data_IF_381350466987
#
_entry.id   IF_381350466987
#
_cell.length_a   1.000
_cell.length_b   1.000
_cell.length_c   1.000
_cell.angle_alpha   90.00
_cell.angle_beta   90.00
_cell.angle_gamma   90.00
#
_symmetry.space_group_name_H-M   'P 1'
#
loop_
_entity.id
_entity.type
_entity.pdbx_description
1 polymer ?
#
# COMPACT_ATOMS: atom_id res chain seq x y z
N UNK A 1 8.86 8.12 12.72
CA UNK A 1 8.29 7.63 11.33
C UNK A 1 7.81 8.77 10.90
N UNK A 2 8.30 9.17 10.14
CA UNK A 2 7.94 10.69 8.77
C UNK A 2 6.98 10.36 7.98
N UNK A 3 5.77 9.96 8.04
CA UNK A 3 4.83 9.70 7.22
C UNK A 3 4.79 10.66 6.27
N UNK A 4 4.66 10.55 5.49
CA UNK A 4 4.82 10.95 3.59
C UNK A 4 3.39 10.70 3.58
N UNK A 5 2.62 12.09 2.59
CA UNK A 5 1.31 12.22 1.82
C UNK A 5 0.85 10.63 1.48
N UNK A 6 1.46 10.04 0.66
CA UNK A 6 1.40 8.92 0.03
C UNK A 6 1.09 7.31 1.08
N UNK A 7 1.60 6.92 2.38
CA UNK A 7 1.40 6.77 3.39
C UNK A 7 0.40 6.91 3.67
N UNK A 8 -0.19 8.11 4.43
CA UNK A 8 -1.61 8.12 4.47
C UNK A 8 -2.42 7.83 4.17
N UNK A 9 -2.20 8.35 2.91
CA UNK A 9 -3.48 8.10 1.90
C UNK A 9 -3.63 6.50 2.11
N UNK A 10 -2.78 5.42 1.48
CA UNK A 10 -3.15 3.99 1.47
C UNK A 10 -3.10 3.63 3.09
N UNK A 11 -2.65 4.20 3.86
CA UNK A 11 -3.78 3.66 5.38
C UNK A 11 -4.83 3.71 5.39
N UNK A 12 -5.41 5.20 5.09
CA UNK A 12 -7.02 5.79 5.42
C UNK A 12 -7.68 5.07 4.23
N UNK A 13 -7.63 4.87 2.98
CA UNK A 13 -8.04 4.39 2.19
C UNK A 13 -8.35 2.57 2.46
N UNK A 14 -7.13 1.77 2.99
CA UNK A 14 -7.01 0.51 2.66
C UNK A 14 -8.32 0.38 4.30
N UNK A 15 -7.84 0.61 5.44
CA UNK A 15 -8.84 0.76 6.81
C UNK A 15 -10.02 1.10 6.13
N UNK A 16 -11.13 1.65 4.95
CA UNK A 16 -12.28 1.62 4.84
C UNK A 16 -12.91 0.23 4.29
N UNK A 17 -12.00 -0.76 3.26
CA UNK A 17 -12.04 -1.21 2.94
C UNK A 17 -12.14 -3.30 3.57
N UNK A 18 -11.16 -2.88 4.15
CA UNK A 18 -10.48 -4.27 5.06
C UNK A 18 -11.62 -4.26 6.30
N UNK A 19 -11.79 -5.82 6.88
CA UNK A 19 -12.98 -5.94 7.91
C UNK A 19 -11.67 -5.45 9.12
N UNK A 20 -10.31 -6.07 9.06
CA UNK A 20 -9.77 -5.40 10.63
C UNK A 20 -8.85 -4.35 9.77
N UNK A 21 -9.15 -2.96 10.13
CA UNK A 21 -8.80 -1.76 9.95
C UNK A 21 -7.10 -1.52 11.00
N UNK A 22 -7.41 -2.15 12.19
CA UNK A 22 -6.81 -2.01 13.19
C UNK A 22 -5.17 -2.87 12.65
N UNK A 23 -5.79 -4.22 11.93
CA UNK A 23 -4.58 -4.14 11.29
C UNK A 23 -3.63 -4.11 10.25
N UNK A 24 -3.95 -2.64 9.45
CA UNK A 24 -3.57 -2.51 8.60
C UNK A 24 -2.08 -1.19 9.12
N UNK A 25 -0.99 -1.83 8.67
CA UNK A 25 0.09 -0.79 8.89
C UNK A 25 1.10 -0.62 7.37
N UNK A 26 1.51 0.54 7.28
CA UNK A 26 1.91 0.89 6.11
C UNK A 26 3.31 1.13 6.77
N UNK A 27 4.26 0.36 6.09
CA UNK A 27 6.05 0.55 5.99
C UNK A 27 6.66 1.27 5.24
N UNK A 28 7.74 1.99 4.95
CA UNK A 28 8.40 2.64 3.80
C UNK A 28 9.67 2.12 4.16
N UNK A 29 10.20 0.86 3.10
CA UNK A 29 11.80 0.93 2.86
C UNK A 29 12.40 1.32 1.71
N UNK A 30 13.99 1.15 2.06
CA UNK A 30 14.19 1.57 0.22
C UNK A 30 14.00 0.50 -0.78
N UNK A 31 13.53 0.80 -1.83
CA UNK A 31 13.47 0.22 -3.02
C UNK A 31 14.29 -0.30 -3.99
N UNK A 32 14.43 -1.71 -4.17
CA UNK A 32 15.53 -2.14 -4.86
C UNK A 32 15.67 -1.42 -6.31
N UNK A 33 14.55 -1.20 -7.37
CA UNK A 33 14.42 -1.17 -8.23
C UNK A 33 13.25 0.41 -8.45
N UNK A 34 13.17 1.18 -7.20
CA UNK A 34 12.29 2.11 -6.78
C UNK A 34 12.61 3.13 -5.75
N UNK A 35 12.87 4.24 -5.96
CA UNK A 35 13.26 5.10 -4.74
C UNK A 35 12.70 4.32 -3.48
N UNK A 36 11.37 4.19 -3.14
CA UNK A 36 11.16 3.32 -2.00
C UNK A 36 9.91 2.39 -2.32
N UNK A 37 10.01 1.47 -1.37
CA UNK A 37 9.24 0.30 -1.39
C UNK A 37 7.92 0.48 -0.08
N UNK A 38 6.82 0.67 -0.67
CA UNK A 38 5.63 0.44 0.52
C UNK A 38 4.92 -0.75 0.88
N UNK A 39 5.02 -1.62 1.87
CA UNK A 39 4.80 -2.50 2.50
C UNK A 39 3.58 -2.38 3.31
N UNK A 40 2.81 -2.84 2.88
CA UNK A 40 1.16 -2.98 3.37
C UNK A 40 1.17 -4.34 4.42
N UNK A 41 1.15 -3.76 5.46
CA UNK A 41 0.78 -5.18 6.45
C UNK A 41 -0.45 -5.18 6.65
N UNK A 42 -1.56 -6.43 6.78
CA UNK A 42 -2.62 -6.94 5.93
C UNK A 42 -3.03 -8.10 6.94
N UNK A 43 -4.04 -7.99 8.32
CA UNK A 43 -4.44 -9.38 8.33
C UNK A 43 -4.60 -10.33 6.87
N UNK A 44 -4.16 -11.57 6.91
CA UNK A 44 -4.70 -12.66 5.83
C UNK A 44 -5.70 -12.60 5.30
N UNK A 45 -6.51 -12.69 6.19
CA UNK A 45 -8.42 -12.67 5.87
C UNK A 45 -8.63 -11.65 4.72
N UNK A 46 -7.67 -9.94 4.87
CA UNK A 46 -8.01 -8.93 4.19
C UNK A 46 -7.32 -9.15 3.30
N UNK A 47 -6.16 -9.71 3.01
CA UNK A 47 -5.02 -9.65 1.68
C UNK A 47 -6.28 -9.63 0.30
N UNK A 48 -6.92 -10.76 0.70
CA UNK A 48 -7.65 -11.10 -1.01
C UNK A 48 -8.45 -10.04 -1.24
N UNK A 49 -9.03 -8.89 -0.51
CA UNK A 49 -10.11 -7.33 -0.63
C UNK A 49 -8.76 -6.49 -1.19
N UNK A 50 -7.62 -6.65 -0.59
CA UNK A 50 -6.73 -5.15 -1.37
C UNK A 50 -5.92 -5.79 -2.24
N UNK A 51 -6.05 -6.85 -3.13
CA UNK A 51 -5.46 -7.63 -4.12
C UNK A 51 -6.84 -6.96 -5.00
N UNK A 52 -7.77 -7.71 -4.78
CA UNK A 52 -8.92 -7.68 -5.79
C UNK A 52 -9.06 -8.28 -6.08
N UNK A 53 -10.24 -8.90 -7.27
CA UNK A 53 -10.34 -9.64 -8.06
C UNK A 53 -9.68 -9.41 -9.55
N UNK A 54 -8.56 -10.24 -9.66
CA UNK A 54 -7.86 -10.37 -10.72
C UNK A 54 -6.70 -9.10 -10.18
N UNK A 55 -6.58 -9.15 -9.61
CA UNK A 55 -5.28 -8.01 -8.56
C UNK A 55 -5.68 -6.44 -9.28
N UNK A 56 -6.73 -6.45 -9.72
CA UNK A 56 -7.51 -5.05 -10.27
C UNK A 56 -6.89 -3.49 -8.94
N UNK A 57 -7.43 -4.50 -7.86
CA UNK A 57 -7.38 -3.19 -6.81
C UNK A 57 -6.27 -2.54 -6.27
N UNK A 58 -5.14 -3.70 -6.69
CA UNK A 58 -4.01 -3.44 -5.92
C UNK A 58 -3.17 -2.68 -7.27
N UNK A 59 -3.27 -3.23 -8.59
CA UNK A 59 -3.12 -2.53 -9.68
C UNK A 59 -3.79 -1.19 -9.84
N UNK A 60 -5.04 -0.86 -9.29
CA UNK A 60 -5.26 0.84 -9.38
C UNK A 60 -4.36 1.75 -8.32
N UNK A 61 -3.98 0.96 -7.14
CA UNK A 61 -3.49 1.14 -6.55
C UNK A 61 -1.96 2.00 -6.49
N UNK A 62 -1.36 1.19 -7.46
CA UNK A 62 0.16 1.14 -7.71
C UNK A 62 -0.51 2.66 -8.84
N UNK A 63 -1.44 2.71 -9.54
CA UNK A 63 -1.46 3.65 -10.99
C UNK A 63 -1.17 4.68 -10.06
N UNK A 64 -2.53 4.95 -8.68
CA UNK A 64 -2.46 6.51 -8.05
C UNK A 64 -1.33 6.38 -7.96
N UNK A 65 -0.24 5.45 -7.45
CA UNK A 65 0.79 6.17 -6.62
C UNK A 65 1.99 6.72 -7.39
N UNK A 66 1.47 5.98 -8.64
CA UNK A 66 2.82 6.18 -9.53
C UNK A 66 2.75 7.44 -10.13
N UNK A 67 1.85 8.19 -10.04
CA UNK A 67 0.91 9.54 -10.61
C UNK A 67 1.47 10.59 -9.67
N UNK A 68 1.59 10.26 -8.38
CA UNK A 68 2.73 10.82 -7.53
C UNK A 68 4.24 10.99 -8.08
N UNK A 69 4.97 10.07 -8.49
CA UNK A 69 5.72 10.37 -9.45
C UNK A 69 6.27 11.79 -10.36
N UNK A 70 4.84 11.90 -11.03
CA UNK A 70 4.87 12.94 -12.18
C UNK A 70 5.06 14.50 -11.48
N UNK A 71 4.67 14.49 -9.73
CA UNK A 71 5.11 15.82 -8.79
C UNK A 71 5.88 16.01 -8.17
N UNK A 72 6.22 15.09 -7.37
CA UNK A 72 7.79 14.49 -7.25
C UNK A 72 8.82 13.87 -6.96
N UNK A 73 8.92 13.97 -8.70
CA UNK A 73 9.89 12.55 -9.03
C UNK A 73 10.30 11.78 -7.74
N UNK A 74 9.11 11.00 -7.09
CA UNK A 74 9.58 9.85 -6.64
C UNK A 74 8.88 8.95 -6.89
N UNK A 75 9.91 7.70 -7.03
CA UNK A 75 9.16 6.61 -7.48
C UNK A 75 8.66 5.29 -6.26
N UNK A 76 7.69 4.25 -6.36
CA UNK A 76 7.22 3.71 -5.04
C UNK A 76 6.75 2.09 -5.72
N UNK A 77 7.48 0.78 -5.45
CA UNK A 77 6.99 -0.25 -5.33
C UNK A 77 5.92 -0.36 -3.98
N UNK A 78 5.02 -1.49 -4.50
CA UNK A 78 3.61 -1.74 -3.34
C UNK A 78 4.05 -3.36 -3.42
N UNK A 79 3.95 -3.80 -2.43
CA UNK A 79 3.83 -5.01 -1.49
C UNK A 79 3.18 -5.28 -0.56
N UNK A 80 2.00 -6.29 -0.90
CA UNK A 80 1.21 -6.60 -0.10
C UNK A 80 1.86 -7.78 1.07
N UNK A 81 2.12 -7.54 2.48
CA UNK A 81 2.72 -8.60 3.57
C UNK A 81 1.59 -9.20 4.15
N UNK A 82 0.82 -10.50 4.20
CA UNK A 82 -0.13 -11.39 4.75
C UNK A 82 0.55 -11.25 6.43
N UNK A 83 -0.22 -10.85 7.70
CA UNK A 83 0.08 -11.32 8.56
C UNK A 83 -1.13 -12.42 9.49
N UNK A 84 -0.53 -13.23 10.03
CA UNK A 84 -1.57 -14.10 10.94
C UNK A 84 -1.84 -13.45 11.94
N UNK A 85 -3.25 -13.39 12.26
CA UNK A 85 -3.98 -12.74 13.65
C UNK A 85 -4.98 -13.19 13.80
#
# INVERSE_FOLDING_TARGET
MHNTSVEKFLEIYLKKIVKYPEHIAIKRELGKKSDYMLCIEAAEKDVGKIIGKDGKMISALKNVIAAVKAKDNVSYELIVIPKEI
#
